data_IF_034171261359
#
_entry.id   IF_034171261359
#
_cell.length_a   1.000
_cell.length_b   1.000
_cell.length_c   1.000
_cell.angle_alpha   90.00
_cell.angle_beta   90.00
_cell.angle_gamma   90.00
#
_symmetry.space_group_name_H-M   'P 1'
#
loop_
_entity.id
_entity.type
_entity.pdbx_description
1 polymer ?
#
# COMPACT_ATOMS: atom_id res chain seq x y z
N UNK A 1 22.79 7.72 -18.61
CA UNK A 1 22.04 8.88 -18.66
C UNK A 1 22.30 9.62 -17.13
N UNK A 2 22.22 11.60 -16.83
CA UNK A 2 22.40 11.93 -15.78
C UNK A 2 21.06 11.53 -15.06
N UNK A 3 21.50 11.87 -14.23
CA UNK A 3 20.56 11.93 -12.47
C UNK A 3 19.18 12.83 -13.04
N UNK A 4 19.46 14.37 -13.38
CA UNK A 4 18.86 15.24 -14.05
C UNK A 4 18.10 14.96 -14.96
N UNK A 5 19.00 14.08 -16.27
CA UNK A 5 18.20 13.67 -17.38
C UNK A 5 17.22 12.72 -16.66
N UNK A 6 17.67 11.63 -15.96
CA UNK A 6 15.94 10.56 -15.38
C UNK A 6 15.14 11.14 -14.63
N UNK A 7 15.50 12.67 -13.50
CA UNK A 7 14.12 13.03 -13.24
C UNK A 7 13.26 13.68 -14.31
N UNK A 8 13.39 14.32 -15.17
CA UNK A 8 13.22 14.89 -16.45
C UNK A 8 11.77 13.73 -16.84
N UNK A 9 13.03 12.52 -17.13
CA UNK A 9 12.42 11.50 -17.73
C UNK A 9 10.87 10.78 -16.97
N UNK A 10 11.37 10.97 -15.76
CA UNK A 10 9.80 10.65 -14.88
C UNK A 10 8.63 11.71 -15.22
N UNK A 11 8.42 12.72 -15.64
CA UNK A 11 7.65 13.40 -15.89
C UNK A 11 6.76 13.14 -17.33
N UNK A 12 7.80 11.74 -18.41
CA UNK A 12 7.43 11.93 -19.66
C UNK A 12 5.92 10.93 -19.40
N UNK A 13 5.20 11.30 -20.73
CA UNK A 13 3.76 10.72 -21.06
C UNK A 13 4.01 9.69 -21.65
N UNK A 14 4.80 9.37 -22.03
CA UNK A 14 5.06 7.65 -22.35
C UNK A 14 5.47 6.75 -20.71
N UNK A 15 4.54 5.77 -20.41
CA UNK A 15 4.69 5.56 -18.86
C UNK A 15 6.14 4.75 -19.21
N UNK A 16 6.52 3.84 -20.77
CA UNK A 16 7.56 2.84 -20.40
C UNK A 16 8.87 4.14 -20.07
N UNK A 17 9.06 5.18 -20.95
CA UNK A 17 9.95 6.14 -20.52
C UNK A 17 10.15 6.06 -19.31
N UNK A 18 9.27 6.22 -18.45
CA UNK A 18 8.89 6.49 -17.23
C UNK A 18 9.61 5.55 -16.47
N UNK A 19 9.07 3.95 -16.66
CA UNK A 19 9.26 3.40 -15.92
C UNK A 19 11.03 2.44 -15.91
N UNK A 20 11.72 2.66 -17.54
CA UNK A 20 12.73 3.01 -17.30
C UNK A 20 13.73 3.95 -16.44
N UNK A 21 13.29 4.99 -16.95
CA UNK A 21 14.21 5.78 -15.81
C UNK A 21 13.87 5.58 -14.13
N UNK A 22 12.55 5.19 -13.68
CA UNK A 22 12.86 4.62 -12.52
C UNK A 22 13.68 3.55 -12.15
N UNK A 23 13.80 2.15 -13.30
CA UNK A 23 14.87 1.18 -12.92
C UNK A 23 16.09 1.52 -12.86
N UNK A 24 16.55 3.04 -13.60
CA UNK A 24 17.60 3.11 -13.97
C UNK A 24 18.49 4.23 -12.70
N UNK A 25 17.52 4.52 -12.14
CA UNK A 25 17.45 5.63 -10.43
C UNK A 25 17.54 4.44 -9.67
N UNK A 26 16.53 3.40 -9.87
CA UNK A 26 17.08 2.65 -8.46
C UNK A 26 18.45 1.94 -8.44
N UNK A 27 18.86 1.84 -9.84
CA UNK A 27 20.21 1.01 -9.79
C UNK A 27 21.31 2.19 -9.35
N UNK A 28 21.45 3.62 -9.36
CA UNK A 28 22.13 3.98 -8.94
C UNK A 28 22.65 4.05 -7.36
N UNK A 29 24.04 4.48 -6.91
CA UNK A 29 24.16 4.55 -5.60
C UNK A 29 24.02 5.70 -5.62
N UNK A 30 23.56 6.75 -5.00
CA UNK A 30 23.52 8.19 -5.19
C UNK A 30 22.78 8.81 -4.04
N UNK A 31 23.42 9.04 -3.12
CA UNK A 31 22.75 9.25 -1.92
C UNK A 31 21.66 10.99 -2.42
N UNK A 32 21.78 11.42 -3.36
CA UNK A 32 20.78 12.45 -3.07
C UNK A 32 19.29 12.01 -4.27
N UNK A 33 19.30 10.90 -4.59
CA UNK A 33 18.44 10.03 -4.96
C UNK A 33 17.32 9.81 -4.29
N UNK A 34 17.06 9.86 -3.07
CA UNK A 34 15.90 9.69 -2.23
C UNK A 34 15.58 10.66 -1.75
N UNK A 35 16.41 11.96 -1.67
CA UNK A 35 15.75 13.23 -1.12
C UNK A 35 15.03 14.17 -2.16
N UNK A 36 15.62 14.11 -3.42
CA UNK A 36 14.53 14.41 -4.34
C UNK A 36 13.42 13.39 -4.86
N UNK A 37 13.27 12.20 -4.94
CA UNK A 37 11.83 11.91 -4.76
C UNK A 37 11.07 12.21 -4.24
N UNK A 38 11.49 12.59 -2.18
CA UNK A 38 10.99 12.57 -1.55
C UNK A 38 9.98 13.74 -1.84
N UNK A 39 11.06 14.88 -2.03
CA UNK A 39 10.60 16.21 -2.56
C UNK A 39 9.87 16.37 -3.78
N UNK A 40 9.20 15.24 -4.36
CA UNK A 40 8.09 15.45 -5.26
C UNK A 40 6.78 14.61 -4.51
N UNK A 41 6.88 13.99 -3.44
CA UNK A 41 5.39 13.57 -2.86
C UNK A 41 4.61 14.61 -3.27
N UNK A 42 4.90 15.56 -2.94
CA UNK A 42 3.83 17.12 -2.47
C UNK A 42 3.29 17.81 -4.08
N UNK A 43 3.73 17.45 -4.94
CA UNK A 43 3.95 17.99 -5.97
C UNK A 43 2.63 17.75 -6.86
N UNK A 44 1.84 18.69 -7.33
CA UNK A 44 0.52 18.46 -7.96
C UNK A 44 0.58 17.93 -9.17
N UNK A 45 1.57 17.97 -10.02
CA UNK A 45 1.65 16.81 -11.06
C UNK A 45 1.56 15.41 -10.76
N UNK A 46 0.34 15.08 -10.64
CA UNK A 46 0.19 13.56 -10.46
C UNK A 46 0.89 12.13 -11.24
N UNK A 47 1.25 12.73 -12.37
CA UNK A 47 1.77 11.69 -13.31
C UNK A 47 3.44 11.91 -12.51
N UNK A 48 3.88 12.81 -12.46
CA UNK A 48 5.58 12.85 -11.90
C UNK A 48 5.49 12.49 -10.23
N UNK A 49 4.40 12.83 -9.53
CA UNK A 49 4.45 12.51 -8.27
C UNK A 49 4.14 10.82 -8.14
N UNK A 50 3.13 9.93 -8.82
CA UNK A 50 2.82 8.63 -8.93
C UNK A 50 4.62 8.04 -9.51
N UNK A 51 5.34 8.94 -10.35
CA UNK A 51 6.92 8.07 -10.67
C UNK A 51 7.50 8.20 -9.75
N UNK A 52 7.70 9.16 -8.65
CA UNK A 52 8.39 9.07 -7.77
C UNK A 52 7.85 8.33 -6.65
N UNK A 53 6.54 7.99 -6.42
CA UNK A 53 6.28 6.63 -5.35
C UNK A 53 7.08 5.55 -5.60
N UNK A 54 6.68 5.15 -7.09
CA UNK A 54 7.14 3.98 -8.01
C UNK A 54 8.60 3.72 -7.95
N UNK A 55 9.19 4.93 -8.24
CA UNK A 55 10.70 4.71 -7.47
C UNK A 55 10.99 4.68 -6.49
N UNK A 56 10.46 5.36 -5.35
CA UNK A 56 11.23 5.30 -4.01
C UNK A 56 10.75 3.90 -3.69
N UNK A 57 9.87 2.82 -4.23
CA UNK A 57 9.44 1.71 -3.86
C UNK A 57 10.78 0.52 -5.07
N UNK A 58 11.50 1.02 -6.11
CA UNK A 58 12.00 0.27 -6.54
C UNK A 58 13.16 0.53 -6.29
N UNK A 59 13.73 1.37 -5.45
CA UNK A 59 14.90 1.67 -4.89
C UNK A 59 14.87 0.87 -3.50
N UNK A 60 13.69 0.66 -2.63
CA UNK A 60 13.48 -0.53 -1.71
C UNK A 60 13.78 0.15 -0.36
N UNK A 61 14.19 -0.69 0.42
CA UNK A 61 14.33 -0.96 1.43
C UNK A 61 15.37 0.54 2.77
N UNK A 62 16.23 1.26 2.01
CA UNK A 62 16.52 2.33 2.58
C UNK A 62 15.36 3.33 2.30
N UNK A 63 14.37 3.48 1.93
CA UNK A 63 13.51 4.37 1.91
C UNK A 63 12.43 4.41 2.68
N UNK A 64 12.54 3.33 3.63
CA UNK A 64 11.35 3.33 4.46
C UNK A 64 11.39 4.52 5.41
N UNK A 65 12.38 4.43 6.62
CA UNK A 65 12.72 5.49 7.18
C UNK A 65 12.38 6.94 6.85
N UNK A 66 12.81 7.07 5.50
CA UNK A 66 12.42 8.70 5.43
C UNK A 66 10.58 8.53 5.21
N UNK A 67 10.06 7.40 4.50
CA UNK A 67 8.89 7.35 4.20
C UNK A 67 8.00 7.43 5.18
N UNK A 68 8.36 7.06 6.60
CA UNK A 68 7.90 6.93 7.76
C UNK A 68 7.55 8.07 8.30
N UNK A 69 8.90 8.68 8.09
CA UNK A 69 8.87 10.43 9.08
C UNK A 69 7.88 10.98 8.38
N UNK A 70 7.90 10.86 6.85
CA UNK A 70 6.57 11.89 5.92
C UNK A 70 5.26 11.40 6.06
N UNK A 71 5.08 10.44 6.53
CA UNK A 71 3.74 9.71 6.48
C UNK A 71 3.29 9.82 8.30
N UNK A 72 4.23 9.67 9.02
CA UNK A 72 3.69 10.09 10.20
C UNK A 72 3.66 11.81 10.84
N UNK A 73 4.63 12.60 10.32
CA UNK A 73 4.57 13.54 10.86
C UNK A 73 4.56 15.48 9.80
N UNK A 74 4.35 14.51 8.38
CA UNK A 74 3.58 15.27 7.59
C UNK A 74 2.58 16.28 7.25
N UNK A 75 2.32 17.53 7.66
CA UNK A 75 0.62 18.39 7.75
C UNK A 75 0.24 18.31 6.51
N UNK A 76 0.84 17.68 5.22
CA UNK A 76 0.24 17.67 4.03
C UNK A 76 -0.10 16.32 3.88
N UNK A 77 -1.58 16.13 4.03
CA UNK A 77 -2.40 15.01 3.31
C UNK A 77 -1.81 14.47 2.34
N UNK A 78 -1.35 14.98 1.38
CA UNK A 78 -0.66 14.10 -0.26
C UNK A 78 0.75 13.28 -0.25
N UNK A 79 1.11 14.32 0.96
CA UNK A 79 2.35 13.95 1.44
C UNK A 79 2.38 12.31 2.10
N UNK A 80 1.57 12.21 3.33
CA UNK A 80 1.46 11.10 3.81
C UNK A 80 0.83 9.73 3.12
N UNK A 81 -0.40 10.31 2.57
CA UNK A 81 -1.20 9.09 1.60
C UNK A 81 0.21 9.24 0.45
N UNK A 82 1.15 9.68 -0.04
CA UNK A 82 1.75 8.93 -1.01
C UNK A 82 3.65 8.60 -0.50
N UNK A 83 3.37 8.85 0.98
CA UNK A 83 4.27 7.97 1.48
C UNK A 83 4.00 6.27 1.77
N UNK A 84 2.89 6.40 2.72
CA UNK A 84 1.90 4.85 2.43
C UNK A 84 2.08 4.39 1.23
N UNK A 85 1.62 5.04 0.45
CA UNK A 85 1.30 4.48 -1.49
C UNK A 85 3.13 3.47 -1.64
N UNK A 86 4.30 4.86 -1.36
CA UNK A 86 5.59 4.42 -1.78
C UNK A 86 6.27 3.22 -0.75
N UNK A 87 5.49 3.06 0.62
CA UNK A 87 6.10 2.06 1.49
C UNK A 87 5.47 0.45 1.11
N UNK A 88 3.95 0.56 0.18
CA UNK A 88 3.55 -0.58 -0.29
C UNK A 88 4.26 -1.14 -1.55
N UNK A 89 4.82 -0.05 -2.20
CA UNK A 89 5.33 0.03 -3.66
C UNK A 89 6.52 -0.66 -2.96
N UNK A 90 7.83 -0.61 -2.12
CA UNK A 90 8.36 -1.34 -1.52
C UNK A 90 8.28 -2.97 -1.70
N UNK A 91 6.99 -3.07 -0.61
CA UNK A 91 7.00 -4.43 -0.27
C UNK A 91 6.71 -5.51 -1.79
N UNK A 92 6.29 -4.48 -2.93
CA UNK A 92 6.04 -5.58 -4.33
C UNK A 92 7.14 -5.48 -4.90
N UNK A 93 8.22 -4.83 -4.64
CA UNK A 93 9.30 -4.50 -6.09
C UNK A 93 10.57 -5.19 -5.23
N UNK A 94 10.16 -5.47 -3.65
CA UNK A 94 11.03 -6.37 -2.82
C UNK A 94 10.76 -7.77 -2.19
N UNK A 95 9.86 -8.60 -2.97
CA UNK A 95 8.91 -9.44 -2.06
C UNK A 95 9.91 -10.59 -1.19
N UNK A 96 11.03 -10.29 -1.64
CA UNK A 96 11.91 -11.31 -0.99
C UNK A 96 12.46 -10.80 0.54
N UNK A 97 12.43 -9.81 0.49
CA UNK A 97 12.62 -9.06 1.83
C UNK A 97 10.87 -9.06 2.85
N UNK A 98 11.42 -9.24 3.99
CA UNK A 98 10.71 -9.13 5.11
C UNK A 98 10.15 -7.83 5.53
N UNK A 99 8.89 -7.28 5.30
CA UNK A 99 8.70 -5.99 5.80
C UNK A 99 9.04 -5.81 7.00
N UNK A 100 9.99 -4.32 7.25
CA UNK A 100 10.04 -4.24 8.56
C UNK A 100 9.07 -3.88 9.53
N UNK A 101 9.51 -4.67 10.65
CA UNK A 101 8.25 -4.29 11.89
C UNK A 101 7.54 -2.76 12.39
N UNK A 102 8.99 -2.04 12.18
CA UNK A 102 8.95 -0.20 12.18
C UNK A 102 7.43 0.06 11.06
N UNK A 103 7.99 -0.32 9.86
CA UNK A 103 6.89 -0.10 9.15
C UNK A 103 5.66 -0.28 8.91
N UNK A 104 5.70 -1.86 9.92
CA UNK A 104 4.25 -2.30 10.24
C UNK A 104 3.69 -1.54 11.03
N UNK A 105 3.95 -1.19 12.23
CA UNK A 105 3.52 0.03 13.31
C UNK A 105 3.15 1.16 12.33
N UNK A 106 3.89 1.42 11.81
CA UNK A 106 3.52 3.19 11.18
C UNK A 106 2.40 3.14 10.16
N UNK A 107 1.94 1.80 9.17
CA UNK A 107 1.04 1.73 8.57
C UNK A 107 0.35 1.25 9.66
N UNK A 108 0.03 0.77 10.77
CA UNK A 108 -0.84 0.48 11.73
C UNK A 108 -1.67 2.37 12.25
N UNK A 109 -0.35 2.82 12.63
CA UNK A 109 -0.69 4.23 12.95
C UNK A 109 -1.59 4.68 11.78
N UNK A 110 -1.20 4.52 10.56
CA UNK A 110 -1.63 4.90 9.26
C UNK A 110 -3.32 5.19 9.09
N UNK A 111 -3.94 3.37 9.68
CA UNK A 111 -5.03 3.07 9.68
C UNK A 111 -5.92 4.56 10.62
N UNK A 112 -5.39 5.30 11.77
CA UNK A 112 -5.72 5.83 12.15
C UNK A 112 -5.85 7.64 11.80
N UNK A 113 -5.37 7.66 10.80
CA UNK A 113 -5.04 8.74 10.12
C UNK A 113 -6.85 9.52 9.94
N UNK A 114 -7.05 10.86 10.48
CA UNK A 114 -8.06 11.82 10.04
C UNK A 114 -8.56 11.98 8.47
N UNK A 115 -7.72 11.84 7.43
CA UNK A 115 -8.05 11.70 6.55
C UNK A 115 -8.17 10.14 5.28
N UNK A 116 -9.17 9.84 5.27
CA UNK A 116 -9.79 8.74 4.73
C UNK A 116 -8.64 8.32 3.53
N UNK A 117 -8.39 9.42 2.75
CA UNK A 117 -6.96 8.90 1.90
C UNK A 117 -5.82 7.69 2.37
N UNK A 118 -5.17 8.73 3.76
CA UNK A 118 -4.52 7.80 4.22
C UNK A 118 -4.84 6.28 4.70
N UNK A 119 -5.81 6.55 5.66
CA UNK A 119 -6.21 5.35 5.87
C UNK A 119 -6.58 3.99 5.22
N UNK A 120 -7.43 4.30 3.73
CA UNK A 120 -7.74 3.49 2.64
C UNK A 120 -6.21 3.44 2.22
N UNK A 121 -5.31 4.01 2.19
CA UNK A 121 -4.12 3.77 2.02
C UNK A 121 -3.47 2.64 2.74
N UNK A 122 -3.00 2.95 3.04
CA UNK A 122 -2.98 2.05 4.81
C UNK A 122 -3.18 1.23 4.35
N UNK A 123 -4.84 0.57 4.42
CA UNK A 123 -5.42 -0.71 4.09
C UNK A 123 -4.85 -1.24 3.01
N UNK A 124 -4.58 -0.51 1.81
CA UNK A 124 -4.45 -1.19 0.31
C UNK A 124 -2.72 -1.90 0.85
N UNK A 125 -1.68 -0.63 1.42
CA UNK A 125 -0.50 -1.36 1.99
C UNK A 125 -0.74 -2.56 2.31
N UNK A 126 -1.09 -2.59 3.45
CA UNK A 126 -1.14 -3.49 4.32
C UNK A 126 -1.98 -4.94 3.44
N UNK A 127 -2.67 -4.88 2.74
CA UNK A 127 -2.78 -5.69 1.38
C UNK A 127 -2.35 -6.45 0.71
N UNK A 128 -1.40 -5.56 0.11
CA UNK A 128 -0.12 -5.55 -1.20
C UNK A 128 0.98 -6.35 -0.07
N UNK A 129 1.24 -5.99 1.33
CA UNK A 129 2.13 -6.59 2.28
C UNK A 129 2.12 -8.10 2.22
N UNK A 130 1.04 -8.55 2.59
CA UNK A 130 0.26 -9.87 2.26
C UNK A 130 0.22 -10.74 3.73
N UNK A 131 1.55 -9.92 4.92
CA UNK A 131 1.85 -11.26 6.05
C UNK A 131 0.71 -11.38 6.92
N UNK A 132 0.81 -12.61 7.62
CA UNK A 132 0.12 -12.78 8.47
C UNK A 132 0.18 -11.70 9.75
N UNK A 133 1.28 -10.73 9.91
CA UNK A 133 1.14 -9.23 10.80
C UNK A 133 0.15 -8.61 10.18
N UNK A 134 0.20 -8.01 8.79
CA UNK A 134 -0.34 -7.48 7.92
C UNK A 134 -2.06 -7.99 8.41
N UNK A 135 -2.41 -8.95 7.98
CA UNK A 135 -3.61 -9.75 8.28
C UNK A 135 -4.37 -9.33 9.72
N UNK A 136 -2.98 -9.65 10.42
CA UNK A 136 -3.58 -9.24 12.20
C UNK A 136 -3.87 -7.88 12.46
N UNK A 137 -2.94 -7.06 12.19
CA UNK A 137 -3.36 -5.25 12.05
C UNK A 137 -4.86 -5.44 11.74
N UNK A 138 -4.79 -5.52 10.48
CA UNK A 138 -6.63 -5.30 9.72
C UNK A 138 -7.44 -5.73 10.29
N UNK A 139 -7.24 -6.97 11.07
CA UNK A 139 -8.10 -7.66 11.84
C UNK A 139 -8.57 -7.06 13.21
N UNK A 140 -7.56 -6.27 13.62
CA UNK A 140 -7.75 -5.46 14.47
C UNK A 140 -8.35 -4.03 14.27
N UNK A 141 -8.16 -3.46 13.49
CA UNK A 141 -8.68 -2.63 12.72
C UNK A 141 -10.13 -2.94 12.30
N UNK A 142 -10.61 -3.86 11.48
CA UNK A 142 -11.57 -4.00 11.55
C UNK A 142 -12.70 -4.01 12.70
N UNK A 143 -12.25 -4.76 13.65
CA UNK A 143 -13.11 -5.17 14.60
C UNK A 143 -13.18 -3.85 16.13
N UNK A 144 -12.15 -2.70 15.51
CA UNK A 144 -12.36 -1.48 16.64
C UNK A 144 -12.56 -0.19 15.65
N UNK A 145 -12.80 -0.26 14.32
CA UNK A 145 -13.22 1.16 13.33
C UNK A 145 -15.31 0.99 13.55
N UNK A 146 -15.64 2.06 13.73
CA UNK A 146 -16.94 2.52 13.75
C UNK A 146 -17.61 3.34 11.91
N UNK A 147 -16.32 3.48 11.02
CA UNK A 147 -16.37 4.10 9.64
C UNK A 147 -16.44 3.02 8.60
N UNK A 148 -17.42 2.44 8.17
CA UNK A 148 -18.22 2.11 7.37
C UNK A 148 -17.36 1.79 6.07
N UNK A 149 -16.94 2.93 5.74
CA UNK A 149 -15.92 2.92 4.44
C UNK A 149 -14.57 1.90 4.73
N UNK A 150 -13.92 2.13 6.14
CA UNK A 150 -12.83 1.29 5.79
C UNK A 150 -13.09 0.21 6.11
N UNK A 151 -14.37 -0.34 6.84
CA UNK A 151 -15.23 -1.97 7.26
C UNK A 151 -14.45 -2.44 6.20
N UNK A 152 -15.46 -1.70 5.14
CA UNK A 152 -15.94 -2.16 3.72
C UNK A 152 -14.42 -2.31 2.81
N UNK A 153 -13.24 -1.40 3.01
CA UNK A 153 -12.52 -1.48 2.53
C UNK A 153 -11.11 -2.52 3.28
N UNK A 154 -11.70 -2.92 4.20
CA UNK A 154 -10.52 -3.84 5.08
C UNK A 154 -11.19 -5.59 4.64
N UNK A 155 -12.60 -5.58 4.95
CA UNK A 155 -13.43 -6.82 4.16
C UNK A 155 -12.96 -6.99 2.68
N UNK A 156 -12.65 -6.23 1.76
CA UNK A 156 -12.43 -6.06 0.57
C UNK A 156 -11.26 -6.61 0.38
N UNK A 157 -10.11 -6.54 0.63
CA UNK A 157 -8.71 -6.41 0.86
C UNK A 157 -8.61 -7.82 1.34
N UNK A 158 -9.25 -8.47 2.34
CA UNK A 158 -9.39 -10.00 3.17
C UNK A 158 -9.72 -10.80 1.78
N UNK A 159 -10.68 -10.65 0.87
CA UNK A 159 -10.43 -11.55 -0.32
C UNK A 159 -9.54 -11.81 -1.31
N UNK A 160 -8.10 -11.10 -1.29
CA UNK A 160 -7.07 -10.53 -2.19
C UNK A 160 -6.00 -11.10 -1.46
N UNK A 161 -6.09 -10.79 -0.17
CA UNK A 161 -4.64 -11.51 0.67
C UNK A 161 -4.70 -13.11 0.87
N UNK A 162 -3.77 -13.53 0.51
CA UNK A 162 -3.63 -14.69 0.68
C UNK A 162 -3.22 -15.62 2.11
N UNK A 163 -4.20 -15.31 2.74
CA UNK A 163 -4.61 -16.20 4.03
C UNK A 163 -5.62 -17.05 4.11
N UNK A 164 -5.51 -18.24 5.05
CA UNK A 164 -6.24 -18.98 4.96
C UNK A 164 -7.74 -18.71 6.15
N UNK A 165 -7.16 -17.78 6.45
CA UNK A 165 -8.17 -17.23 7.66
C UNK A 165 -8.95 -16.16 7.23
N UNK A 166 -8.69 -15.88 5.83
CA UNK A 166 -9.46 -14.65 5.29
C UNK A 166 -10.99 -15.17 4.85
N UNK A 167 -10.97 -16.66 4.29
CA UNK A 167 -12.37 -17.53 4.13
C UNK A 167 -13.21 -17.28 5.45
N UNK A 168 -12.80 -18.10 6.69
CA UNK A 168 -13.22 -17.81 7.92
C UNK A 168 -13.86 -16.42 8.47
N UNK A 169 -12.94 -15.24 8.67
CA UNK A 169 -13.23 -13.75 8.72
C UNK A 169 -14.40 -13.40 7.99
N UNK A 170 -14.53 -13.75 6.38
CA UNK A 170 -15.18 -13.13 5.26
C UNK A 170 -17.03 -14.11 5.75
N UNK A 171 -16.87 -15.38 6.14
CA UNK A 171 -17.91 -16.13 6.66
C UNK A 171 -18.60 -15.79 7.66
N UNK A 172 -17.93 -15.24 8.71
CA UNK A 172 -18.10 -14.68 10.27
C UNK A 172 -19.09 -12.93 9.82
N UNK A 173 -18.83 -12.13 8.60
CA UNK A 173 -18.89 -11.53 8.85
C UNK A 173 -20.31 -11.59 7.61
N UNK A 174 -20.61 -12.31 7.11
CA UNK A 174 -22.00 -12.17 6.30
C UNK A 174 -22.99 -12.91 6.98
N UNK A 175 -22.45 -13.85 8.59
CA UNK A 175 -23.59 -14.48 9.17
C UNK A 175 -23.85 -13.39 10.21
N UNK A 176 -23.14 -12.29 10.46
CA UNK A 176 -23.23 -11.48 11.72
C UNK A 176 -24.50 -10.43 11.59
N UNK A 177 -25.53 -10.81 11.80
CA UNK A 177 -27.10 -9.61 12.01
C UNK A 177 -27.02 -8.29 12.05
N UNK A 178 -25.59 -7.94 13.14
CA UNK A 178 -25.31 -6.90 13.35
C UNK A 178 -24.44 -5.71 12.63
N UNK A 179 -23.66 -6.66 12.09
CA UNK A 179 -22.73 -6.09 10.62
C UNK A 179 -23.69 -5.17 9.50
N UNK A 180 -22.83 -3.88 9.42
CA UNK A 180 -23.64 -3.37 8.43
C UNK A 180 -23.52 -3.81 7.13
N UNK A 181 -24.92 -3.42 5.93
CA UNK A 181 -25.38 -4.60 4.99
C UNK A 181 -24.23 -4.07 4.02
N UNK A 182 -23.68 -2.98 3.72
CA UNK A 182 -22.45 -2.55 2.82
C UNK A 182 -21.44 -3.48 3.14
N UNK A 183 -20.89 -3.62 4.42
CA UNK A 183 -19.63 -4.29 5.00
C UNK A 183 -20.06 -6.01 4.70
N UNK A 184 -21.55 -6.57 4.93
CA UNK A 184 -21.51 -7.99 4.44
C UNK A 184 -21.71 -7.85 3.00
N UNK A 185 -22.58 -7.39 2.05
CA UNK A 185 -22.29 -7.05 0.90
C UNK A 185 -20.72 -7.39 0.62
N UNK A 186 -19.94 -6.26 0.57
CA UNK A 186 -18.34 -6.82 0.65
C UNK A 186 -18.16 -8.00 1.04
N UNK A 187 -18.28 -8.62 1.88
CA UNK A 187 -17.57 -9.79 2.43
C UNK A 187 -18.39 -10.85 1.26
N UNK A 188 -19.38 -11.02 1.00
CA UNK A 188 -20.16 -11.69 -0.03
C UNK A 188 -18.95 -11.85 -1.22
N UNK A 189 -19.17 -10.68 -1.52
CA UNK A 189 -18.00 -10.36 -2.98
C UNK A 189 -16.25 -10.67 -2.45
N UNK A 190 -16.05 -10.41 -1.60
CA UNK A 190 -14.71 -10.66 -1.00
C UNK A 190 -14.74 -12.18 -1.05
N UNK A 191 -15.78 -13.08 -0.60
CA UNK A 191 -14.90 -14.50 -0.86
C UNK A 191 -15.86 -15.16 -1.73
N UNK A 192 -15.75 -14.80 -2.63
CA UNK A 192 -16.40 -15.29 -4.07
C UNK A 192 -15.02 -15.07 -4.93
N UNK A 193 -14.33 -14.15 -4.51
CA UNK A 193 -12.86 -13.95 -5.18
C UNK A 193 -12.20 -14.64 -5.09
N UNK A 194 -12.43 -15.17 -3.65
CA UNK A 194 -10.73 -16.09 -2.54
C UNK A 194 -11.06 -16.94 -3.03
N UNK A 195 -12.99 -17.73 -2.97
CA UNK A 195 -12.73 -19.46 -3.83
C UNK A 195 -12.43 -19.21 -5.09
N UNK A 196 -12.61 -17.94 -5.78
CA UNK A 196 -12.21 -18.52 -7.60
C UNK A 196 -10.39 -18.53 -7.51
N UNK A 197 -9.82 -17.76 -6.92
CA UNK A 197 -8.34 -17.74 -6.74
C UNK A 197 -7.84 -18.83 -6.05
N UNK A 198 -8.45 -19.26 -5.18
CA UNK A 198 -8.18 -20.77 -4.29
C UNK A 198 -8.78 -22.27 -5.53
N UNK A 199 -9.38 -21.69 -6.06
CA UNK A 199 -9.63 -23.13 -7.39
C UNK A 199 -8.68 -23.10 -8.23
N UNK A 200 -8.11 -21.72 -8.69
CA UNK A 200 -7.52 -21.67 -10.44
C UNK A 200 -5.93 -21.38 -9.76
N UNK A 201 -5.66 -21.94 -8.00
CA UNK A 201 -4.14 -22.38 -7.97
C UNK A 201 -3.63 -23.77 -8.13
N UNK A 202 -2.69 -24.07 -8.96
CA UNK A 202 -2.31 -25.66 -9.31
C UNK A 202 -2.32 -26.28 -8.12
N UNK A 203 -2.64 -27.17 -7.75
CA UNK A 203 -2.22 -28.57 -6.96
C UNK A 203 -0.63 -28.24 -6.68
N UNK A 204 -0.09 -28.38 -4.93
CA UNK A 204 1.38 -27.79 -4.87
C UNK A 204 1.39 -29.20 -4.77
#
# INVERSE_FOLDING_TARGET
>A
MSIDALFEQLKHPNPNLRDRAMWELAQLEDETIIPRLMSILDQEDTTYRRAAVKTLGAVGPNTIPPLIEAMLNSDNVTVRGSAVKALAQVAICHPEIPFSEEGMQALKSALGDDNPVVNIAAVMALGEIGSADAFDILLEALKTTDNVALSVTITNTFGSINDSRGAEVLKAIIEDDSADDYVRESAVSALSRLELVMKNQPPG
#
